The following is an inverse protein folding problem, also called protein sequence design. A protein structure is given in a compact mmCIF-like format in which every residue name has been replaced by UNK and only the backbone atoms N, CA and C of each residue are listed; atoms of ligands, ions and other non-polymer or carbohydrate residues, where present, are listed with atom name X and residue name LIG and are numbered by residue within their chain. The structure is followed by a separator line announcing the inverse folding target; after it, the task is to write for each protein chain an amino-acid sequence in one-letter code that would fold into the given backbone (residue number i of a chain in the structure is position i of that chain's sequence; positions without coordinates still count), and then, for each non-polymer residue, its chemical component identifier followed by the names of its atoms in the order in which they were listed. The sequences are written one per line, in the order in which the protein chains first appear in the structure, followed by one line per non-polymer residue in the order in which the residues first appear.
data_IF_439115313742
#
_entry.id   IF_439115313742
#
_cell.length_a   1.000
_cell.length_b   1.000
_cell.length_c   1.000
_cell.angle_alpha   90.00
_cell.angle_beta   90.00
_cell.angle_gamma   90.00
#
_symmetry.space_group_name_H-M   'P 1'
#
loop_
_entity.id
_entity.type
_entity.pdbx_description
1 polymer ?
#
# COMPACT_ATOMS: atom_id res chain seq x y z
N UNK A 1 7.20 11.14 25.02
CA UNK A 1 7.77 10.92 23.80
C UNK A 1 7.00 11.14 22.93
N UNK A 2 7.50 11.96 21.99
CA UNK A 2 6.65 12.47 20.32
C UNK A 2 6.62 11.26 19.93
N UNK A 3 5.16 11.41 19.67
CA UNK A 3 4.95 10.24 18.44
C UNK A 3 5.92 9.73 16.67
N UNK A 4 6.41 11.07 16.37
CA UNK A 4 7.49 11.13 15.59
C UNK A 4 8.40 10.43 15.82
N UNK A 5 8.80 10.83 17.21
CA UNK A 5 10.52 10.11 17.89
C UNK A 5 10.43 8.66 17.92
N UNK A 6 9.41 8.18 18.19
CA UNK A 6 8.93 6.67 18.58
C UNK A 6 9.12 6.11 17.25
N UNK A 7 8.12 6.68 15.89
CA UNK A 7 8.00 6.10 14.67
C UNK A 7 9.35 5.68 13.84
N UNK A 8 10.55 7.12 14.11
CA UNK A 8 11.60 6.99 13.57
C UNK A 8 12.72 6.04 14.20
N UNK A 9 12.44 5.82 15.39
CA UNK A 9 13.09 5.01 16.35
C UNK A 9 12.53 3.38 15.29
N UNK A 10 11.34 2.84 15.36
CA UNK A 10 11.05 1.65 14.67
C UNK A 10 11.41 1.62 13.50
N UNK A 11 11.56 2.85 12.60
CA UNK A 11 12.06 2.68 11.20
C UNK A 11 13.73 1.90 11.70
N UNK A 12 14.04 2.49 12.26
CA UNK A 12 16.36 2.12 12.22
C UNK A 12 15.91 1.16 12.60
N UNK A 13 15.10 0.72 13.61
CA UNK A 13 15.24 -0.94 14.27
C UNK A 13 14.60 -1.96 12.91
N UNK A 14 13.58 -1.60 12.34
CA UNK A 14 13.27 -2.21 10.93
C UNK A 14 14.41 -2.12 10.11
N UNK A 15 15.00 -0.95 9.55
CA UNK A 15 16.08 -1.00 8.69
C UNK A 15 17.32 -2.30 8.72
N UNK A 16 17.46 -2.04 10.24
CA UNK A 16 18.78 -3.23 11.03
C UNK A 16 18.18 -4.54 10.77
N UNK A 17 17.17 -5.08 10.69
CA UNK A 17 16.49 -6.26 10.54
C UNK A 17 16.98 -6.74 8.83
N UNK A 18 17.50 -6.13 8.33
CA UNK A 18 17.70 -6.07 6.29
C UNK A 18 16.43 -6.93 6.08
N UNK A 19 15.42 -6.77 5.82
CA UNK A 19 14.19 -7.35 5.42
C UNK A 19 14.03 -6.72 3.67
N UNK A 20 13.60 -8.18 3.51
CA UNK A 20 13.46 -7.87 1.78
C UNK A 20 11.76 -8.00 1.64
N UNK A 21 11.21 -7.09 0.44
CA UNK A 21 10.10 -7.22 0.23
C UNK A 21 9.74 -7.40 -1.53
N UNK A 22 8.70 -7.96 -1.85
CA UNK A 22 7.70 -8.00 -3.06
C UNK A 22 6.74 -7.28 -3.21
N UNK A 23 6.55 -6.50 -4.29
CA UNK A 23 5.34 -5.81 -4.55
C UNK A 23 4.82 -6.45 -5.90
N UNK A 24 3.62 -6.25 -6.07
CA UNK A 24 2.36 -6.65 -6.63
C UNK A 24 1.70 -5.60 -7.23
N UNK A 25 1.76 -5.09 -8.90
CA UNK A 25 0.84 -4.19 -9.03
C UNK A 25 1.38 -2.62 -8.93
N UNK A 26 2.81 -2.56 -8.53
CA UNK A 26 3.48 -1.51 -8.58
C UNK A 26 3.30 -0.25 -9.82
N UNK A 27 2.71 -0.91 -11.28
CA UNK A 27 2.59 -0.54 -11.94
C UNK A 27 1.06 0.86 -11.59
N UNK A 28 0.28 0.55 -10.50
CA UNK A 28 -1.13 1.01 -10.49
C UNK A 28 -0.79 2.35 -9.53
N UNK A 29 -1.72 3.21 -9.71
CA UNK A 29 -1.59 4.48 -8.68
C UNK A 29 -1.22 4.35 -7.42
N UNK A 30 -1.56 3.55 -6.41
CA UNK A 30 -0.96 2.91 -4.85
C UNK A 30 0.23 2.63 -4.95
N UNK A 31 0.65 1.49 -5.91
CA UNK A 31 1.82 0.83 -6.32
C UNK A 31 2.75 1.71 -6.75
N UNK A 32 2.87 2.98 -7.06
CA UNK A 32 3.92 3.24 -7.77
C UNK A 32 4.07 4.57 -6.45
N UNK A 33 2.92 4.81 -6.19
CA UNK A 33 3.45 5.78 -4.74
C UNK A 33 4.06 4.71 -3.48
N UNK A 34 4.01 3.77 -3.20
CA UNK A 34 3.96 2.45 -2.25
C UNK A 34 5.68 2.21 -2.75
N UNK A 35 6.22 2.30 -4.20
CA UNK A 35 7.64 1.71 -4.27
C UNK A 35 8.56 3.10 -4.25
N UNK A 36 7.55 4.26 -5.02
CA UNK A 36 8.36 5.76 -4.62
C UNK A 36 8.87 5.93 -2.81
N UNK A 37 7.90 5.81 -1.86
CA UNK A 37 8.14 5.42 -0.65
C UNK A 37 9.39 5.22 0.05
N UNK A 38 9.08 3.17 -0.25
CA UNK A 38 9.89 2.63 -0.11
C UNK A 38 11.41 2.98 0.03
N UNK A 39 11.68 3.29 -1.32
CA UNK A 39 12.91 3.57 -2.00
C UNK A 39 13.24 5.05 -1.36
N UNK A 40 12.43 5.87 -1.11
CA UNK A 40 12.77 7.04 -0.47
C UNK A 40 13.23 7.45 1.13
N UNK A 41 12.81 6.10 2.03
CA UNK A 41 13.30 5.66 3.15
C UNK A 41 13.91 4.67 3.43
N UNK A 42 14.19 3.85 2.09
CA UNK A 42 15.19 2.96 2.29
C UNK A 42 14.43 1.91 3.23
N UNK A 43 13.80 1.16 3.53
CA UNK A 43 13.01 0.70 4.47
C UNK A 43 13.50 -0.69 4.24
N UNK A 44 13.71 -1.55 2.99
CA UNK A 44 13.85 -2.56 2.75
C UNK A 44 15.38 -3.00 2.12
N UNK A 45 16.21 -3.82 2.10
CA UNK A 45 17.31 -3.74 1.56
C UNK A 45 17.55 -4.40 0.28
N UNK A 46 16.27 -4.97 0.02
CA UNK A 46 15.88 -5.82 -1.35
C UNK A 46 14.69 -5.49 -1.56
N UNK A 47 14.38 -5.03 -2.76
CA UNK A 47 12.72 -4.73 -3.57
C UNK A 47 12.85 -4.92 -5.17
N UNK A 48 11.80 -5.88 -4.64
CA UNK A 48 11.02 -6.89 -6.03
C UNK A 48 9.86 -6.50 -6.30
N UNK A 49 9.47 -6.52 -8.01
CA UNK A 49 8.69 -5.92 -8.24
C UNK A 49 8.18 -7.08 -9.02
N UNK A 50 6.68 -8.20 -8.73
CA UNK A 50 6.37 -8.85 -9.45
C UNK A 50 5.08 -8.64 -10.18
N UNK A 51 5.14 -8.27 -11.93
CA UNK A 51 3.72 -8.33 -12.57
C UNK A 51 3.79 -8.73 -13.96
N UNK A 52 2.81 -8.46 -14.54
CA UNK A 52 3.28 -9.01 -16.17
C UNK A 52 3.59 -8.18 -16.82
N UNK A 53 4.65 -7.50 -16.96
CA UNK A 53 5.15 -6.58 -17.63
C UNK A 53 6.02 -5.72 -16.93
N UNK A 54 7.64 -5.72 -17.64
CA UNK A 54 8.59 -4.85 -17.22
C UNK A 54 7.89 -3.52 -17.49
N UNK A 55 8.68 -2.76 -16.17
CA UNK A 55 8.58 -1.08 -15.76
C UNK A 55 9.79 -0.89 -16.63
N UNK A 56 10.14 0.67 -16.93
CA UNK A 56 11.28 1.72 -17.15
C UNK A 56 11.47 2.86 -16.35
N UNK A 57 12.23 2.83 -15.58
CA UNK A 57 11.98 4.00 -14.82
C UNK A 57 13.26 4.67 -14.94
N UNK A 58 13.55 6.39 -15.01
CA UNK A 58 14.35 6.91 -15.22
C UNK A 58 15.01 7.59 -14.24
N UNK A 59 15.19 7.03 -12.94
CA UNK A 59 15.42 7.50 -11.94
C UNK A 59 16.90 6.76 -11.47
N UNK A 60 17.77 7.27 -10.91
CA UNK A 60 18.90 6.40 -10.20
C UNK A 60 18.40 5.28 -9.28
N UNK A 61 17.31 5.73 -8.06
CA UNK A 61 16.92 5.10 -7.08
C UNK A 61 16.20 3.82 -7.79
N UNK A 62 16.03 3.43 -8.81
CA UNK A 62 15.28 2.65 -9.41
C UNK A 62 16.19 1.34 -10.10
N UNK A 63 17.61 1.71 -10.06
CA UNK A 63 18.26 1.00 -10.91
C UNK A 63 18.44 -0.09 -10.61
N UNK A 64 18.56 -0.56 -8.77
CA UNK A 64 18.68 -1.58 -8.23
C UNK A 64 17.05 -2.22 -7.34
N UNK A 65 15.96 -1.93 -8.57
CA UNK A 65 14.68 -2.53 -8.10
C UNK A 65 14.91 -4.05 -8.82
N UNK A 66 14.34 -4.92 -8.46
CA UNK A 66 14.40 -6.16 -9.27
C UNK A 66 13.02 -6.13 -9.81
N UNK A 67 12.33 -6.62 -10.78
CA UNK A 67 11.57 -7.28 -11.42
C UNK A 67 11.71 -8.68 -12.40
N UNK A 68 10.75 -9.43 -11.50
CA UNK A 68 10.23 -10.53 -11.69
C UNK A 68 8.49 -10.47 -12.53
N UNK A 69 9.05 -10.82 -13.89
CA UNK A 69 7.81 -10.74 -15.10
C UNK A 69 6.99 -12.01 -15.16
N UNK A 70 5.96 -12.25 -15.21
CA UNK A 70 5.06 -14.00 -14.49
C UNK A 70 3.75 -13.27 -15.41
N UNK A 71 3.70 -14.73 -15.84
CA UNK A 71 2.49 -15.07 -16.36
C UNK A 71 1.30 -15.34 -15.27
N UNK A 72 0.20 -14.41 -15.10
CA UNK A 72 -0.55 -15.22 -14.05
C UNK A 72 -1.59 -16.20 -14.42
N UNK A 73 -1.95 -16.32 -15.65
CA UNK A 73 -2.40 -17.53 -16.07
C UNK A 73 -2.11 -18.95 -15.62
N UNK A 74 -0.21 -19.00 -15.56
CA UNK A 74 0.69 -19.51 -15.33
C UNK A 74 1.53 -19.75 -13.58
N UNK A 75 0.62 -19.06 -12.92
CA UNK A 75 2.00 -18.59 -11.36
C UNK A 75 2.69 -19.80 -11.01
N UNK A 76 2.08 -21.09 -11.45
CA UNK A 76 2.80 -22.22 -10.30
C UNK A 76 4.27 -22.10 -10.98
N UNK A 77 4.45 -21.83 -12.45
CA UNK A 77 5.62 -21.61 -13.48
C UNK A 77 6.54 -20.89 -12.75
N UNK A 78 6.19 -19.62 -11.94
CA UNK A 78 6.55 -18.55 -11.60
C UNK A 78 6.68 -18.74 -9.76
N UNK A 79 6.50 -19.66 -9.51
CA UNK A 79 6.89 -19.54 -8.06
C UNK A 79 7.89 -19.71 -6.81
N UNK A 80 9.26 -18.96 -7.90
CA UNK A 80 10.31 -18.82 -7.27
C UNK A 80 10.49 -17.34 -7.41
N UNK A 81 9.62 -16.50 -7.79
CA UNK A 81 9.71 -15.04 -8.11
C UNK A 81 8.87 -15.07 -6.55
N UNK A 82 8.74 -15.36 -6.19
CA UNK A 82 8.23 -15.22 -4.22
C UNK A 82 9.07 -15.71 -3.23
N UNK A 83 9.94 -16.20 -3.54
CA UNK A 83 11.02 -16.92 -3.04
C UNK A 83 11.66 -16.47 -1.90
N UNK A 84 11.86 -16.06 -0.40
CA UNK A 84 12.97 -15.55 -0.04
C UNK A 84 12.39 -13.76 0.22
N UNK A 85 11.52 -13.62 0.09
CA UNK A 85 10.72 -12.53 0.25
C UNK A 85 10.95 -12.59 2.34
N UNK A 86 10.29 -11.34 2.88
CA UNK A 86 10.39 -10.91 4.12
C UNK A 86 8.91 -10.66 4.44
N UNK A 87 8.65 -9.69 2.95
CA UNK A 87 7.18 -9.00 3.19
C UNK A 87 6.51 -8.66 1.98
N UNK A 88 5.55 -8.81 1.90
CA UNK A 88 4.86 -8.35 0.39
C UNK A 88 3.57 -7.85 0.84
N UNK A 89 3.80 -6.13 -0.42
CA UNK A 89 1.95 -5.91 -0.83
C UNK A 89 1.77 -5.88 -1.79
N UNK A 90 0.04 -6.07 -1.84
CA UNK A 90 -0.59 -6.25 -3.06
C UNK A 90 -1.44 -5.48 -3.17
N UNK A 91 -0.83 -3.99 -4.52
CA UNK A 91 -1.68 -3.60 -4.79
C UNK A 91 -2.73 -3.64 -6.29
N UNK A 92 -2.98 -4.79 -6.48
CA UNK A 92 -3.46 -5.12 -7.40
C UNK A 92 -4.79 -5.21 -7.31
N UNK A 93 -5.44 -4.21 -8.63
CA UNK A 93 -6.69 -3.79 -8.81
C UNK A 93 -7.56 -4.64 -9.46
N UNK A 94 -8.58 -5.11 -8.89
CA UNK A 94 -9.61 -5.83 -9.79
C UNK A 94 -11.23 -4.90 -9.46
N UNK A 95 -12.19 -4.65 -10.38
CA UNK A 95 -13.23 -3.85 -10.08
C UNK A 95 -13.96 -4.92 -9.24
N UNK A 96 -14.81 -4.37 -8.01
CA UNK A 96 -15.84 -5.05 -6.71
C UNK A 96 -16.58 -6.16 -7.51
N UNK A 97 -16.80 -5.81 -9.16
CA UNK A 97 -17.48 -6.90 -9.22
C UNK A 97 -17.06 -8.28 -9.88
N UNK A 98 -15.73 -7.98 -9.60
CA UNK A 98 -14.87 -9.32 -10.41
C UNK A 98 -13.94 -9.88 -9.52
N UNK A 99 -14.21 -9.42 -8.01
CA UNK A 99 -13.56 -9.87 -7.02
C UNK A 99 -14.24 -10.57 -6.04
N UNK A 100 -15.61 -10.40 -5.94
CA UNK A 100 -16.79 -10.72 -4.57
C UNK A 100 -16.43 -9.61 -3.67
N UNK A 101 -17.28 -9.08 -2.83
CA UNK A 101 -16.64 -8.90 -1.87
C UNK A 101 -16.53 -8.73 -0.73
N UNK A 102 -15.28 -8.89 -0.36
CA UNK A 102 -14.35 -9.57 0.50
C UNK A 102 -13.92 -10.87 0.67
N UNK A 103 -14.13 -11.69 -0.31
CA UNK A 103 -13.90 -13.35 -0.39
C UNK A 103 -12.80 -13.41 -1.28
N UNK A 104 -12.01 -12.14 -1.53
CA UNK A 104 -10.04 -12.71 -1.54
C UNK A 104 -9.69 -12.64 -0.46
N UNK A 105 -10.23 -11.55 0.46
CA UNK A 105 -9.86 -11.26 2.20
C UNK A 105 -9.86 -12.69 2.80
N UNK A 106 -11.24 -13.23 2.58
CA UNK A 106 -11.35 -14.71 3.43
C UNK A 106 -9.86 -15.40 2.84
N UNK A 107 -10.22 -15.90 1.48
CA UNK A 107 -9.18 -16.63 0.89
C UNK A 107 -7.67 -16.56 1.42
N UNK A 108 -7.42 -15.23 1.76
CA UNK A 108 -5.73 -15.23 2.32
C UNK A 108 -5.69 -15.21 3.70
N UNK A 109 -6.94 -15.03 4.28
CA UNK A 109 -6.79 -15.19 6.24
C UNK A 109 -6.29 -16.98 5.63
N UNK A 110 -6.95 -17.27 5.27
CA UNK A 110 -6.77 -19.07 4.94
C UNK A 110 -5.59 -19.72 5.13
N UNK A 111 -4.77 -18.55 4.24
CA UNK A 111 -3.21 -19.01 3.83
C UNK A 111 -2.55 -18.94 5.47
N UNK A 112 -2.85 -18.68 6.25
CA UNK A 112 -2.32 -18.44 8.05
C UNK A 112 -0.95 -17.34 7.95
N UNK A 113 -0.81 -16.29 6.96
CA UNK A 113 1.04 -16.10 7.46
C UNK A 113 0.86 -15.35 8.84
N UNK A 114 2.04 -15.63 9.13
CA UNK A 114 2.31 -14.70 10.42
C UNK A 114 1.84 -13.60 10.66
N UNK A 115 1.47 -12.79 9.86
CA UNK A 115 0.77 -11.58 9.96
C UNK A 115 0.31 -10.89 8.66
N UNK A 116 -0.92 -10.16 8.43
CA UNK A 116 -2.06 -10.47 7.69
C UNK A 116 -2.23 -9.21 7.62
N UNK A 117 -2.27 -8.20 7.26
CA UNK A 117 -2.64 -6.68 7.58
C UNK A 117 -3.64 -6.05 6.13
N UNK A 118 -4.91 -6.04 6.21
CA UNK A 118 -5.64 -5.42 5.49
C UNK A 118 -6.02 -4.08 5.38
N UNK A 119 -6.07 -3.33 3.89
CA UNK A 119 -6.46 -2.03 4.50
C UNK A 119 -7.45 -1.79 4.03
N UNK A 120 -8.32 -0.95 4.29
CA UNK A 120 -10.48 -0.60 3.47
C UNK A 120 -10.02 0.79 3.79
N UNK A 121 -9.21 1.18 2.40
CA UNK A 121 -9.50 2.76 2.48
C UNK A 121 -11.04 3.24 1.77
N UNK A 122 -11.50 4.53 2.34
CA UNK A 122 -12.24 4.81 1.63
C UNK A 122 -12.14 5.03 0.10
N UNK A 123 -12.89 5.77 -0.75
CA UNK A 123 -12.51 6.52 -1.71
C UNK A 123 -11.17 7.08 -2.44
N UNK A 124 -10.15 6.74 -2.77
CA UNK A 124 -9.36 6.76 -3.29
C UNK A 124 -9.20 8.26 -4.01
N UNK A 125 -8.29 9.40 -3.58
CA UNK A 125 -8.35 10.53 -3.60
C UNK A 125 -7.04 10.53 -5.01
N UNK A 126 -7.01 10.60 -5.99
CA UNK A 126 -5.50 10.51 -6.98
C UNK A 126 -5.84 11.67 -7.93
N UNK A 127 -4.92 12.52 -8.15
CA UNK A 127 -4.82 13.98 -9.14
C UNK A 127 -5.02 12.90 -10.51
N UNK A 128 -6.52 12.23 -10.26
CA UNK A 128 -7.32 11.79 -12.11
C UNK A 128 -7.90 12.89 -12.33
N UNK A 129 -7.56 12.95 -14.30
CA UNK A 129 -8.28 14.49 -14.51
C UNK A 129 -9.74 13.24 -14.52
N UNK A 130 -9.97 12.77 -13.89
CA UNK A 130 -11.29 12.03 -14.48
C UNK A 130 -12.23 12.16 -12.99
N UNK A 131 -13.26 12.77 -13.31
CA UNK A 131 -14.39 12.81 -12.47
C UNK A 131 -15.61 11.48 -12.18
N UNK A 132 -15.70 11.22 -11.12
CA UNK A 132 -16.24 9.80 -10.94
C UNK A 132 -17.65 10.50 -11.24
N UNK A 133 -18.40 10.29 -12.38
CA UNK A 133 -20.15 11.05 -12.99
C UNK A 133 -20.98 11.75 -11.52
N UNK A 134 -20.83 10.84 -10.60
CA UNK A 134 -21.58 10.40 -9.07
C UNK A 134 -20.92 11.73 -8.48
N UNK A 135 -20.37 12.38 -8.30
CA UNK A 135 -19.31 13.40 -7.90
C UNK A 135 -19.88 14.60 -7.92
N UNK A 136 -20.09 15.03 -9.66
CA UNK A 136 -21.15 16.13 -10.15
C UNK A 136 -22.31 16.12 -9.31
N UNK A 137 -23.36 14.54 -9.11
CA UNK A 137 -24.38 14.91 -9.00
C UNK A 137 -24.80 15.62 -7.61
N UNK A 138 -23.50 14.70 -6.97
CA UNK A 138 -23.56 15.11 -4.99
C UNK A 138 -23.11 16.67 -5.44
N UNK A 139 -21.82 17.22 -6.09
CA UNK A 139 -21.74 18.59 -5.59
C UNK A 139 -23.10 19.42 -6.49
N UNK A 140 -23.65 19.25 -7.49
CA UNK A 140 -24.84 19.90 -7.97
C UNK A 140 -25.79 19.86 -7.01
N UNK A 141 -26.39 18.50 -6.39
CA UNK A 141 -26.99 18.29 -5.40
C UNK A 141 -27.53 19.10 -3.79
N UNK A 142 -26.02 18.95 -3.35
CA UNK A 142 -26.01 18.75 -1.89
C UNK A 142 -24.58 19.94 -1.45
N UNK A 143 -24.59 20.80 -2.48
CA UNK A 143 -23.23 22.11 -2.87
C UNK A 143 -22.62 22.31 -1.85
N UNK A 144 -23.11 22.28 -0.49
CA UNK A 144 -21.73 22.13 0.79
C UNK A 144 -21.77 21.81 1.81
N UNK A 145 -21.01 20.65 1.11
CA UNK A 145 -20.71 19.71 2.61
C UNK A 145 -19.88 19.59 3.29
N UNK A 146 -19.62 19.71 4.66
CA UNK A 146 -18.81 19.78 5.67
C UNK A 146 -17.28 19.15 5.32
N UNK A 147 -16.16 19.85 5.51
CA UNK A 147 -14.86 19.08 5.39
C UNK A 147 -14.83 17.79 5.56
N UNK A 148 -15.56 17.31 6.94
CA UNK A 148 -15.58 15.95 8.00
C UNK A 148 -16.06 14.90 7.09
N UNK A 149 -17.36 15.51 6.30
CA UNK A 149 -17.84 14.43 5.68
C UNK A 149 -17.14 13.98 4.29
N UNK A 150 -16.16 15.00 3.69
CA UNK A 150 -15.08 14.86 2.19
C UNK A 150 -14.02 13.75 3.05
N UNK A 151 -13.46 13.95 3.92
CA UNK A 151 -12.67 12.72 5.35
C UNK A 151 -12.88 11.46 5.19
N UNK A 152 -14.55 11.25 5.54
CA UNK A 152 -14.90 9.97 5.54
C UNK A 152 -15.64 9.15 4.66
N UNK A 153 -15.59 9.84 3.37
CA UNK A 153 -15.88 9.34 1.81
C UNK A 153 -14.46 9.31 1.26
N UNK A 154 -13.44 9.69 1.60
CA UNK A 154 -11.96 9.89 0.74
C UNK A 154 -10.46 9.61 1.59
N UNK A 155 -9.65 9.07 1.03
CA UNK A 155 -8.21 9.14 1.52
C UNK A 155 -7.43 9.58 0.40
N UNK A 156 -6.19 10.18 0.43
CA UNK A 156 -5.23 10.49 -0.31
C UNK A 156 -4.56 9.23 -0.62
N UNK A 157 -3.61 9.04 -2.07
CA UNK A 157 -3.08 7.71 -1.73
C UNK A 157 -1.65 7.43 -0.79
N UNK A 158 -1.45 9.20 -1.18
CA UNK A 158 -0.54 8.96 0.41
C UNK A 158 -0.46 8.57 1.52
N UNK A 159 -1.34 8.78 1.95
CA UNK A 159 -1.91 8.63 3.62
C UNK A 159 -2.03 7.15 3.36
N UNK A 160 -2.85 6.79 2.47
CA UNK A 160 -3.00 4.74 2.38
C UNK A 160 -1.49 4.48 2.88
N UNK A 161 -0.36 4.57 1.58
CA UNK A 161 1.03 4.31 1.55
C UNK A 161 1.50 4.69 3.01
N UNK A 162 1.48 5.58 3.43
CA UNK A 162 2.43 6.04 5.02
C UNK A 162 1.63 5.33 5.90
N UNK A 163 0.03 4.83 5.53
CA UNK A 163 -0.36 3.97 6.73
C UNK A 163 0.21 2.66 6.66
N UNK A 164 0.35 1.96 5.60
CA UNK A 164 0.99 1.08 5.25
C UNK A 164 2.21 0.47 5.80
N UNK A 165 3.46 1.39 5.37
CA UNK A 165 4.49 1.73 5.76
C UNK A 165 4.80 1.54 7.06
N UNK A 166 4.40 2.57 8.38
CA UNK A 166 3.75 2.74 9.41
C UNK A 166 3.11 1.28 10.51
N UNK A 167 2.64 0.77 9.52
CA UNK A 167 2.13 -0.25 9.88
C UNK A 167 3.03 -1.55 10.27
N UNK A 168 4.08 -1.80 8.44
CA UNK A 168 5.17 -2.82 8.63
C UNK A 168 6.06 -2.63 9.55
N UNK A 169 6.39 -1.29 9.81
CA UNK A 169 7.24 -1.06 10.95
C UNK A 169 7.40 -1.49 12.28
N UNK A 170 6.18 -1.57 12.68
CA UNK A 170 5.48 -1.54 13.96
C UNK A 170 5.49 -3.37 14.23
N UNK A 171 5.70 -3.79 15.51
CA UNK A 171 5.65 -4.96 15.82
C UNK A 171 4.59 -5.56 16.32
N UNK A 172 3.54 -6.30 15.61
CA UNK A 172 2.61 -6.72 16.19
C UNK A 172 2.28 -8.21 16.34
N UNK A 173 1.90 -8.53 18.08
CA UNK A 173 1.42 -9.75 17.73
C UNK A 173 0.04 -10.33 16.90
N UNK A 174 -0.72 -9.77 16.81
CA UNK A 174 -1.64 -9.98 16.04
C UNK A 174 -1.56 -11.10 14.19
N UNK A 175 -2.38 -11.90 14.47
CA UNK A 175 -2.11 -12.88 13.06
C UNK A 175 -2.31 -12.08 11.81
N UNK A 176 -3.63 -11.05 12.42
CA UNK A 176 -4.69 -10.77 11.38
C UNK A 176 -5.09 -9.46 11.72
N UNK A 177 -4.67 -7.94 10.99
CA UNK A 177 -4.65 -6.93 11.33
C UNK A 177 -5.67 -5.83 10.42
N UNK A 178 -6.94 -5.33 10.91
CA UNK A 178 -7.81 -4.90 9.25
C UNK A 178 -8.27 -3.32 9.86
N UNK A 179 -7.82 -2.71 9.14
CA UNK A 179 -7.16 -0.93 8.84
C UNK A 179 -8.37 -0.33 8.19
N UNK A 180 -9.44 0.01 9.04
CA UNK A 180 -10.48 1.05 8.15
C UNK A 180 -10.07 2.23 7.62
N UNK A 181 -10.95 3.22 7.32
CA UNK A 181 -10.81 4.50 6.64
C UNK A 181 -9.91 5.78 7.81
N UNK A 182 -10.94 5.06 9.01
CA UNK A 182 -10.53 6.04 9.79
C UNK A 182 -8.95 5.97 10.24
N UNK A 183 -8.56 4.17 10.73
CA UNK A 183 -7.12 3.83 11.13
C UNK A 183 -6.38 3.94 10.40
N UNK A 184 -6.29 4.20 8.94
CA UNK A 184 -5.31 4.67 8.03
C UNK A 184 -5.66 5.70 7.88
N UNK A 185 -6.63 6.83 8.42
CA UNK A 185 -6.08 8.39 8.44
C UNK A 185 -5.54 8.53 9.60
N UNK A 186 -4.96 8.06 10.76
CA UNK A 186 -4.58 8.42 11.72
C UNK A 186 -3.45 7.47 12.02
N UNK A 187 -2.86 6.67 11.29
CA UNK A 187 -1.31 5.51 11.00
C UNK A 187 -0.88 6.59 10.11
N UNK A 188 -1.38 7.32 8.58
CA UNK A 188 -0.96 8.04 7.68
C UNK A 188 -0.28 8.92 8.40
N UNK A 189 -1.10 10.03 9.23
CA UNK A 189 -0.47 11.33 9.77
C UNK A 189 0.69 10.76 10.80
N UNK A 190 1.21 9.74 11.17
CA UNK A 190 2.07 9.90 11.86
C UNK A 190 3.61 9.99 11.06
N UNK A 191 3.76 10.12 10.00
CA UNK A 191 4.58 10.47 8.82
C UNK A 191 4.53 12.14 8.15
N UNK A 192 3.40 13.00 8.52
CA UNK A 192 3.56 13.80 8.05
C UNK A 192 4.53 14.96 8.82
N UNK A 193 4.69 14.37 9.90
CA UNK A 193 5.46 15.34 10.95
C UNK A 193 7.34 14.97 10.41
N UNK A 194 7.68 13.95 9.86
CA UNK A 194 8.85 13.71 9.31
C UNK A 194 9.46 14.05 8.75
N UNK A 195 8.50 15.21 7.63
CA UNK A 195 9.18 15.71 6.65
C UNK A 195 10.18 16.86 7.29
N UNK A 196 11.77 16.79 6.95
CA UNK A 196 12.13 18.27 6.89
C UNK A 196 12.23 19.37 6.46
#
# INVERSE_FOLDING_TARGET
MDETEALRKLREDFRMQNKSVFILGASGETGRVLLKEILEQSLFSKVTLIGRRKLTFDEEAYKNVNQEVVDFEKLDDYASAFQGHDVGFCCLGTTRNKAGAGEVEARVEELKFDRYSVFRPAVLLCDRQEFRPGEWLVRKFFGSLPKSWASGNSVPVETVVRAMLNNAVRPSNEKMELLDNTAIHNLGKADSSLKP
#
